data_IF_570182285316
#
_entry.id   IF_570182285316
#
_cell.length_a   1.000
_cell.length_b   1.000
_cell.length_c   1.000
_cell.angle_alpha   90.00
_cell.angle_beta   90.00
_cell.angle_gamma   90.00
#
_symmetry.space_group_name_H-M   'P 1'
#
loop_
_entity.id
_entity.type
_entity.pdbx_description
1 polymer ?
#
# COMPACT_ATOMS: atom_id res chain seq x y z
N UNK A 1 -11.02 10.31 -9.87
CA UNK A 1 -12.27 8.97 -8.89
C UNK A 1 -10.82 8.85 -8.31
N UNK A 2 -11.30 8.72 -7.09
CA UNK A 2 -10.48 8.46 -5.80
C UNK A 2 -11.03 6.61 -5.53
N UNK A 3 -10.47 5.96 -4.90
CA UNK A 3 -10.90 4.19 -4.29
C UNK A 3 -10.01 4.26 -3.07
N UNK A 4 -10.65 3.37 -2.04
CA UNK A 4 -10.29 2.81 -0.92
C UNK A 4 -10.29 1.49 -0.84
N UNK A 5 -9.33 0.57 -0.37
CA UNK A 5 -9.78 -0.75 -0.45
C UNK A 5 -8.42 -1.01 1.03
N UNK A 6 -9.11 -2.43 1.74
CA UNK A 6 -8.90 -2.68 2.62
C UNK A 6 -7.94 -3.92 1.99
N UNK A 7 -6.63 -3.98 2.42
CA UNK A 7 -6.33 -5.16 2.87
C UNK A 7 -5.71 -6.09 3.59
N UNK A 8 -6.02 -7.32 3.89
CA UNK A 8 -5.51 -8.25 4.61
C UNK A 8 -4.71 -9.30 4.55
N UNK A 9 -3.58 -9.36 5.08
CA UNK A 9 -2.47 -10.66 4.59
C UNK A 9 -2.58 -11.91 5.60
N UNK A 10 -2.25 -12.75 5.02
CA UNK A 10 -2.15 -14.09 5.84
C UNK A 10 -1.17 -14.86 5.54
N UNK A 11 -0.19 -15.13 6.31
CA UNK A 11 0.91 -16.36 6.04
C UNK A 11 0.94 -17.33 6.78
N UNK A 12 0.78 -18.46 6.40
CA UNK A 12 0.56 -19.68 6.77
C UNK A 12 0.96 -20.37 7.38
N UNK A 13 2.51 -20.38 7.81
CA UNK A 13 3.87 -20.94 8.29
C UNK A 13 4.40 -19.79 9.66
N UNK A 14 3.97 -19.68 10.47
CA UNK A 14 4.73 -18.99 11.46
C UNK A 14 5.65 -19.86 12.30
N UNK A 15 6.54 -20.24 12.16
CA UNK A 15 7.77 -20.56 13.49
C UNK A 15 8.97 -19.53 13.10
N UNK A 16 9.26 -18.35 12.19
CA UNK A 16 10.53 -17.77 11.72
C UNK A 16 10.48 -16.77 11.84
N UNK A 17 11.66 -16.17 12.42
CA UNK A 17 11.13 -14.31 12.95
C UNK A 17 11.78 -13.68 12.10
N UNK A 18 12.41 -13.80 11.50
CA UNK A 18 13.05 -13.03 10.22
C UNK A 18 11.91 -12.25 9.45
N UNK A 19 10.85 -12.73 9.01
CA UNK A 19 9.57 -12.09 7.92
C UNK A 19 8.53 -11.16 9.33
N UNK A 20 8.81 -11.61 10.55
CA UNK A 20 7.93 -10.22 11.22
C UNK A 20 8.64 -9.06 11.48
N UNK A 21 9.49 -8.96 10.88
CA UNK A 21 10.19 -7.94 10.90
C UNK A 21 9.52 -6.93 9.61
N UNK A 22 9.04 -7.45 8.96
CA UNK A 22 8.18 -7.12 7.49
C UNK A 22 6.86 -6.37 7.83
N UNK A 23 6.27 -7.44 8.42
CA UNK A 23 4.69 -7.58 8.62
C UNK A 23 4.16 -7.00 9.66
N UNK A 24 5.14 -7.36 11.17
CA UNK A 24 4.96 -7.09 12.42
C UNK A 24 6.21 -5.54 12.95
N UNK A 25 6.81 -5.18 12.25
CA UNK A 25 7.29 -3.87 12.13
C UNK A 25 6.35 -2.94 12.41
N UNK A 26 6.43 -2.03 12.92
CA UNK A 26 5.13 -0.59 12.92
C UNK A 26 5.87 0.46 11.68
N UNK A 27 4.72 1.13 11.05
CA UNK A 27 5.85 2.18 10.01
C UNK A 27 6.85 2.98 10.54
N UNK A 28 6.28 3.42 11.91
CA UNK A 28 7.19 3.90 13.03
C UNK A 28 8.66 4.02 12.64
N UNK A 29 8.75 2.57 12.91
CA UNK A 29 10.43 2.06 13.23
C UNK A 29 10.93 1.23 11.47
N UNK A 30 9.91 2.08 10.45
CA UNK A 30 10.87 1.97 8.93
C UNK A 30 12.05 3.14 8.78
N UNK A 31 13.23 2.40 8.19
CA UNK A 31 14.04 2.96 7.86
C UNK A 31 14.53 3.08 6.44
N UNK A 32 15.09 3.82 5.51
CA UNK A 32 15.73 3.89 4.08
C UNK A 32 15.80 2.08 3.80
N UNK A 33 16.53 1.49 4.54
CA UNK A 33 16.75 0.08 4.55
C UNK A 33 15.65 -0.85 4.41
N UNK A 34 14.60 -0.84 5.20
CA UNK A 34 13.33 -1.45 5.18
C UNK A 34 12.47 -0.77 4.10
N UNK A 35 12.64 0.67 3.46
CA UNK A 35 11.60 0.99 2.07
C UNK A 35 12.51 0.69 0.59
N UNK A 36 13.89 0.55 1.23
CA UNK A 36 14.45 0.30 -0.36
C UNK A 36 13.99 -1.72 -0.29
N UNK A 37 13.61 -2.73 0.52
CA UNK A 37 13.51 -3.79 0.62
C UNK A 37 12.33 -3.57 0.00
N UNK A 38 11.36 -3.23 0.17
CA UNK A 38 9.87 -2.94 0.13
C UNK A 38 9.50 -2.76 -1.08
N UNK A 39 10.53 -1.85 -1.99
CA UNK A 39 10.55 -1.56 -3.38
C UNK A 39 11.18 -2.52 -4.25
N UNK A 40 12.04 -3.30 -4.08
CA UNK A 40 12.83 -4.25 -4.31
C UNK A 40 11.71 -5.45 -4.46
N UNK A 41 11.03 -5.81 -3.28
CA UNK A 41 10.19 -6.97 -3.23
C UNK A 41 8.61 -6.41 -4.18
N UNK A 42 8.56 -5.46 -4.21
CA UNK A 42 7.22 -4.85 -4.81
C UNK A 42 7.80 -4.93 -6.88
N UNK A 43 8.63 -4.68 -6.87
CA UNK A 43 9.19 -4.30 -8.60
C UNK A 43 9.64 -5.72 -8.76
N UNK A 44 10.09 -6.73 -8.25
CA UNK A 44 10.10 -8.10 -8.07
C UNK A 44 8.76 -8.65 -8.49
N UNK A 45 7.47 -8.78 -7.69
CA UNK A 45 6.25 -9.07 -7.67
C UNK A 45 5.35 -8.74 -8.74
N UNK A 46 5.77 -7.00 -9.18
CA UNK A 46 5.20 -6.26 -10.53
C UNK A 46 5.46 -7.47 -11.39
N UNK A 47 7.14 -7.31 -11.90
CA UNK A 47 7.53 -7.95 -13.27
C UNK A 47 6.87 -9.26 -13.51
N UNK A 48 6.47 -10.34 -12.18
CA UNK A 48 6.37 -11.63 -12.23
C UNK A 48 4.87 -11.31 -12.61
N UNK A 49 3.83 -10.55 -12.31
CA UNK A 49 2.51 -10.86 -12.77
C UNK A 49 2.25 -9.68 -13.77
N UNK A 50 3.16 -9.05 -13.90
CA UNK A 50 3.20 -8.42 -15.56
C UNK A 50 3.41 -9.66 -16.72
N UNK A 51 4.51 -10.12 -16.54
CA UNK A 51 4.79 -11.39 -17.76
C UNK A 51 3.91 -12.55 -17.59
N UNK A 52 3.32 -12.89 -16.84
CA UNK A 52 2.32 -13.48 -16.20
C UNK A 52 1.06 -13.92 -16.83
N UNK A 53 0.71 -12.81 -16.98
CA UNK A 53 -0.54 -12.29 -17.20
C UNK A 53 -1.02 -11.36 -18.80
N UNK A 54 0.22 -11.34 -19.05
CA UNK A 54 0.88 -10.15 -20.10
C UNK A 54 -0.20 -9.06 -20.30
N UNK A 55 0.05 -8.17 -19.16
CA UNK A 55 -0.97 -6.93 -19.21
C UNK A 55 0.15 -5.72 -18.91
N UNK A 56 -0.19 -4.56 -19.74
CA UNK A 56 0.35 -3.90 -19.78
C UNK A 56 0.60 -2.78 -18.48
N UNK A 57 -0.59 -2.81 -17.15
CA UNK A 57 -1.03 -1.81 -16.31
C UNK A 57 -1.38 -3.01 -14.67
N UNK A 58 -0.85 -2.94 -14.07
CA UNK A 58 -1.34 -3.81 -12.88
C UNK A 58 -2.77 -2.90 -12.22
N UNK A 59 -4.25 -3.62 -12.16
CA UNK A 59 -5.03 -2.97 -11.54
C UNK A 59 -5.22 -4.08 -10.12
N UNK A 60 -5.84 -3.01 -9.43
CA UNK A 60 -6.05 -4.02 -7.54
C UNK A 60 -6.76 -5.44 -7.90
N UNK A 61 -7.54 -5.20 -8.92
CA UNK A 61 -8.34 -6.54 -9.60
C UNK A 61 -7.17 -7.69 -9.87
N UNK A 62 -6.09 -7.16 -10.45
CA UNK A 62 -5.53 -7.70 -11.31
C UNK A 62 -4.31 -8.51 -10.23
N UNK A 63 -4.46 -8.44 -8.98
CA UNK A 63 -3.20 -8.40 -8.31
C UNK A 63 -3.88 -10.17 -7.66
N UNK A 64 -2.20 -10.87 -7.60
CA UNK A 64 -3.30 -12.31 -7.45
C UNK A 64 -3.05 -12.68 -5.84
N UNK A 65 -4.31 -13.12 -5.01
CA UNK A 65 -4.44 -13.73 -4.08
C UNK A 65 -3.16 -14.28 -3.42
N UNK A 66 -2.16 -14.76 -3.75
CA UNK A 66 -1.37 -15.74 -3.21
C UNK A 66 -0.33 -15.44 -3.74
N UNK A 67 0.89 -15.13 -3.61
CA UNK A 67 2.30 -15.08 -3.74
C UNK A 67 3.28 -14.99 -3.16
N UNK A 68 4.66 -15.41 -3.36
CA UNK A 68 6.00 -15.39 -2.52
C UNK A 68 6.88 -14.38 -2.31
N UNK A 69 7.10 -14.31 -1.00
CA UNK A 69 8.14 -13.30 -0.46
C UNK A 69 9.73 -14.13 0.07
N UNK A 70 10.59 -14.43 -1.30
CA UNK A 70 11.48 -14.83 -0.07
C UNK A 70 10.98 -16.62 0.24
N UNK A 71 11.28 -17.17 1.02
CA UNK A 71 10.40 -18.40 1.10
C UNK A 71 9.33 -18.09 1.85
N UNK A 72 8.71 -17.33 2.32
CA UNK A 72 7.23 -17.01 2.21
C UNK A 72 6.29 -17.15 1.60
N UNK A 73 5.43 -17.66 1.77
CA UNK A 73 3.76 -17.28 0.79
C UNK A 73 3.15 -16.63 1.78
N UNK A 74 2.63 -15.64 0.63
CA UNK A 74 1.63 -14.72 1.55
C UNK A 74 0.44 -14.63 0.79
N UNK A 75 -0.71 -14.73 1.55
CA UNK A 75 -1.94 -14.69 1.01
C UNK A 75 -2.55 -13.48 1.47
N UNK A 76 -3.30 -12.71 0.34
CA UNK A 76 -3.86 -11.63 0.94
C UNK A 76 -5.32 -11.06 0.36
N UNK A 77 -6.35 -10.38 0.97
CA UNK A 77 -7.80 -10.61 0.87
C UNK A 77 -7.83 -8.82 0.25
N UNK A 78 -8.27 -8.90 -0.70
CA UNK A 78 -8.50 -6.85 -1.11
C UNK A 78 -10.07 -7.45 -0.69
N UNK A 79 -10.48 -6.60 0.03
CA UNK A 79 -11.99 -5.76 -0.25
C UNK A 79 -11.81 -4.20 -1.01
N UNK A 80 -12.11 -4.26 -2.09
CA UNK A 80 -11.89 -3.21 -2.79
C UNK A 80 -13.16 -2.16 -2.95
N UNK A 81 -12.70 -1.28 -3.23
CA UNK A 81 -13.93 -0.11 -3.84
C UNK A 81 -15.05 0.47 -2.52
N UNK A 82 -14.29 -0.13 -1.72
CA UNK A 82 -15.30 0.25 -0.05
C UNK A 82 -15.55 1.78 0.08
N UNK A 83 -15.12 2.85 -0.58
CA UNK A 83 -15.39 3.64 -1.11
C UNK A 83 -14.63 4.36 -2.42
N UNK A 84 -15.68 4.54 -3.42
CA UNK A 84 -15.11 5.00 -5.03
C UNK A 84 -16.44 6.33 -4.98
N UNK A 85 -15.53 7.25 -5.54
CA UNK A 85 -16.10 8.62 -5.34
C UNK A 85 -15.77 9.71 -5.97
N UNK A 86 -15.91 10.77 -6.38
CA UNK A 86 -15.47 12.03 -7.13
C UNK A 86 -15.23 12.27 -5.65
N UNK A 87 -14.24 12.52 -4.99
CA UNK A 87 -13.98 13.05 -3.41
C UNK A 87 -13.31 14.54 -3.30
N UNK A 88 -14.03 15.56 -4.31
CA UNK A 88 -14.37 16.81 -4.48
C UNK A 88 -15.56 17.06 -5.11
N UNK A 89 -17.03 17.57 -4.85
CA UNK A 89 -17.73 17.77 -5.13
C UNK A 89 -18.08 19.43 -4.60
N UNK A 90 -18.37 20.88 -5.31
CA UNK A 90 -19.17 22.08 -4.90
C UNK A 90 -17.91 22.38 -3.70
N UNK A 91 -16.45 22.23 -4.38
CA UNK A 91 -15.50 22.93 -3.32
C UNK A 91 -15.63 22.19 -1.94
N UNK A 92 -16.17 21.56 -1.97
CA UNK A 92 -15.98 19.77 -0.29
C UNK A 92 -15.42 18.68 -0.62
N UNK A 93 -14.33 18.72 0.00
CA UNK A 93 -13.46 17.46 -0.25
C UNK A 93 -13.81 16.27 1.03
N UNK A 94 -14.42 15.56 0.32
CA UNK A 94 -15.12 14.21 1.26
C UNK A 94 -14.24 13.17 1.49
N UNK A 95 -13.14 13.58 1.11
CA UNK A 95 -12.06 12.61 1.01
C UNK A 95 -11.54 12.55 2.51
N UNK A 96 -11.39 13.18 3.33
CA UNK A 96 -11.25 13.28 4.76
C UNK A 96 -12.04 12.51 5.64
N UNK A 97 -13.49 12.90 5.36
CA UNK A 97 -14.52 12.58 6.26
C UNK A 97 -14.31 11.01 5.85
N UNK A 98 -14.64 10.43 4.65
CA UNK A 98 -14.25 8.84 4.44
C UNK A 98 -13.33 7.88 4.75
N UNK A 99 -11.96 8.84 5.02
CA UNK A 99 -10.78 8.21 5.24
C UNK A 99 -10.99 8.16 7.34
N UNK A 100 -11.54 9.31 8.01
CA UNK A 100 -11.93 8.82 8.68
C UNK A 100 -13.09 7.69 9.70
N UNK A 101 -14.14 7.82 8.66
CA UNK A 101 -14.88 6.87 8.88
C UNK A 101 -14.37 5.56 8.92
N UNK A 102 -13.67 5.36 7.55
CA UNK A 102 -12.63 3.94 7.02
C UNK A 102 -11.72 3.44 8.17
N UNK A 103 -11.29 4.77 8.75
CA UNK A 103 -10.40 4.27 9.61
C UNK A 103 -10.97 3.90 11.22
N UNK A 104 -12.09 4.81 11.68
CA UNK A 104 -12.55 4.10 12.32
C UNK A 104 -13.08 2.57 13.04
N UNK A 105 -12.92 1.28 11.91
CA UNK A 105 -13.38 0.09 11.76
C UNK A 105 -12.02 -0.04 11.33
N UNK A 106 -11.03 0.11 10.87
CA UNK A 106 -9.88 -0.31 10.30
C UNK A 106 -8.45 0.23 10.54
N UNK A 107 -7.48 -0.52 10.02
CA UNK A 107 -6.13 0.28 10.44
C UNK A 107 -4.92 0.25 9.49
N UNK A 108 -5.66 -0.41 8.50
CA UNK A 108 -4.95 -0.17 6.83
C UNK A 108 -5.31 0.05 5.88
N UNK A 109 -4.78 1.00 4.66
CA UNK A 109 -5.76 0.95 3.37
C UNK A 109 -4.81 1.09 2.09
N UNK A 110 -5.19 0.48 1.37
CA UNK A 110 -4.67 0.91 -0.17
C UNK A 110 -5.60 2.59 -0.25
N UNK A 111 -4.57 3.54 -1.01
CA UNK A 111 -5.71 4.46 -1.22
C UNK A 111 -5.36 4.60 -3.02
N UNK A 112 -6.64 4.61 -3.45
CA UNK A 112 -5.85 5.53 -5.20
C UNK A 112 -6.54 6.71 -5.59
N UNK A 113 -5.48 7.68 -5.94
CA UNK A 113 -5.65 8.95 -6.17
C UNK A 113 -5.87 9.10 -7.72
N UNK A 114 -6.14 9.49 -8.78
CA UNK A 114 -6.02 9.08 -9.86
C UNK A 114 -5.40 7.77 -10.45
N UNK A 115 -3.77 8.41 -10.73
CA UNK A 115 -2.98 7.50 -11.06
C UNK A 115 -1.69 7.12 -10.01
N UNK A 116 -2.11 7.74 -8.59
CA UNK A 116 -1.25 7.41 -7.26
C UNK A 116 -1.96 6.33 -6.58
N UNK A 117 -0.93 5.64 -6.41
CA UNK A 117 -1.58 4.83 -5.17
C UNK A 117 -0.81 4.47 -4.30
N UNK A 118 -1.45 4.64 -2.57
CA UNK A 118 -0.76 5.18 -1.34
C UNK A 118 -1.08 4.11 -0.63
N UNK A 119 0.04 3.48 0.51
CA UNK A 119 -0.62 2.66 1.16
C UNK A 119 -0.84 3.22 2.62
N UNK A 120 -1.42 3.06 3.06
CA UNK A 120 -1.86 4.27 4.59
C UNK A 120 -2.15 3.11 5.52
N UNK A 121 -1.45 3.49 6.84
CA UNK A 121 -1.83 2.59 8.33
C UNK A 121 -2.09 3.53 9.65
N UNK A 122 -3.09 3.09 9.97
CA UNK A 122 -3.48 3.89 11.97
C UNK A 122 -3.07 3.20 12.91
N UNK A 123 -2.33 3.66 13.57
CA UNK A 123 -1.58 3.14 14.65
C UNK A 123 -1.27 3.70 15.97
N UNK A 124 -1.40 3.40 16.75
CA UNK A 124 -1.69 4.49 18.61
C UNK A 124 -1.85 5.62 18.31
N UNK A 125 -2.87 5.93 17.59
CA UNK A 125 -3.67 7.36 17.12
C UNK A 125 -2.45 8.27 16.15
N UNK A 126 -1.64 7.63 15.49
CA UNK A 126 -1.07 8.08 14.44
C UNK A 126 -1.18 7.87 13.24
N UNK A 127 -0.99 8.40 12.26
CA UNK A 127 -1.03 7.69 10.50
C UNK A 127 0.00 7.48 10.31
N UNK A 128 0.28 6.59 9.11
CA UNK A 128 1.68 6.49 8.46
C UNK A 128 1.06 6.15 7.22
N UNK A 129 1.83 6.78 6.14
CA UNK A 129 1.75 7.17 4.83
C UNK A 129 3.14 6.57 3.85
N UNK A 130 2.99 5.10 3.28
CA UNK A 130 3.84 4.90 2.12
C UNK A 130 3.49 6.20 0.80
N UNK A 131 4.19 6.29 0.28
CA UNK A 131 4.24 7.01 -0.97
C UNK A 131 5.50 6.05 -2.13
N UNK A 132 5.42 5.25 -2.75
CA UNK A 132 6.07 4.40 -3.23
C UNK A 132 6.71 5.36 -4.54
N UNK A 133 6.46 6.47 -4.79
CA UNK A 133 6.61 7.68 -6.08
C UNK A 133 8.13 8.06 -5.53
N UNK A 134 9.17 8.40 -6.52
CA UNK A 134 9.86 9.67 -6.56
C UNK A 134 9.13 11.30 -5.80
N UNK A 135 9.47 11.28 -4.60
CA UNK A 135 9.35 12.58 -4.05
C UNK A 135 10.75 13.19 -3.61
N UNK A 136 10.12 14.66 -3.53
CA UNK A 136 11.80 15.61 -2.57
C UNK A 136 11.45 15.39 -1.24
N UNK A 137 12.13 16.55 -0.75
CA UNK A 137 12.50 16.86 1.06
C UNK A 137 10.40 17.11 1.16
N UNK A 138 9.75 17.90 0.31
CA UNK A 138 8.41 18.65 0.50
C UNK A 138 6.97 17.47 0.13
N UNK A 139 7.76 16.42 0.04
CA UNK A 139 6.41 15.11 -0.35
C UNK A 139 6.33 15.83 -2.16
N UNK A 140 6.68 16.27 -3.08
CA UNK A 140 6.30 16.77 -4.19
C UNK A 140 7.18 16.14 -5.18
N UNK A 141 6.20 15.66 -6.57
CA UNK A 141 6.88 14.51 -7.11
C UNK A 141 8.46 15.02 -8.14
N UNK A 142 9.60 14.55 -7.90
CA UNK A 142 10.71 14.78 -8.35
C UNK A 142 11.36 13.87 -9.40
N UNK A 143 11.91 14.04 -10.44
CA UNK A 143 12.48 12.84 -11.23
C UNK A 143 13.66 12.04 -10.66
N UNK A 144 14.45 12.45 -9.38
CA UNK A 144 15.42 12.20 -8.79
C UNK A 144 15.07 11.96 -7.18
N UNK A 145 14.48 12.19 -6.58
CA UNK A 145 13.54 11.55 -6.14
C UNK A 145 13.77 10.08 -5.21
N UNK A 146 12.97 10.10 -4.21
CA UNK A 146 12.69 8.85 -3.55
C UNK A 146 11.37 8.39 -3.00
N UNK A 147 11.43 7.11 -2.93
CA UNK A 147 9.90 6.78 -2.23
C UNK A 147 9.92 6.82 -0.41
N UNK A 148 8.90 7.52 -0.04
CA UNK A 148 9.15 7.72 1.45
C UNK A 148 7.68 7.08 2.54
N UNK A 149 8.02 7.45 3.46
CA UNK A 149 7.00 7.38 4.41
C UNK A 149 7.02 8.23 5.01
N UNK A 150 5.71 8.95 5.39
CA UNK A 150 5.37 10.28 6.38
C UNK A 150 4.35 9.38 7.43
#
# INVERSE_FOLDING_TARGET
>A
MATVALVYSRIPNYGDRSFSLLTNSSPSTWRRKTLDKIMIIGNQLYVEIVKHENIVEIALENLPAIFTIGPYIVEIYIYANLHADTMFKKGHCAFMEILREFFEKNNNAIVQIGKSILAIWHQRNMYYCFDPYSRNSEALKCRNGSACSL
#
